data_IF_265605707119
#
_entry.id   IF_265605707119
#
_cell.length_a   1.000
_cell.length_b   1.000
_cell.length_c   1.000
_cell.angle_alpha   90.00
_cell.angle_beta   90.00
_cell.angle_gamma   90.00
#
_symmetry.space_group_name_H-M   'P 1'
#
loop_
_entity.id
_entity.type
_entity.pdbx_description
1 polymer ?
#
# COMPACT_ATOMS: atom_id res chain seq x y z
N UNK A 1 9.41 19.14 -23.43
CA UNK A 1 7.86 19.56 -22.37
C UNK A 1 8.61 19.87 -21.00
N UNK A 2 8.57 20.53 -20.25
CA UNK A 2 9.11 21.02 -18.24
C UNK A 2 8.64 19.91 -17.65
N UNK A 3 9.60 18.49 -17.30
CA UNK A 3 9.05 17.95 -16.87
C UNK A 3 8.22 17.88 -14.94
N UNK A 4 8.01 19.11 -15.24
CA UNK A 4 6.84 18.86 -14.10
C UNK A 4 5.47 19.22 -14.87
N UNK A 5 5.27 19.69 -16.04
CA UNK A 5 3.98 19.00 -16.54
C UNK A 5 3.73 18.11 -16.83
N UNK A 6 4.85 17.13 -17.46
CA UNK A 6 4.68 15.41 -17.92
C UNK A 6 3.98 15.14 -16.33
N UNK A 7 5.31 15.09 -15.08
CA UNK A 7 4.92 14.80 -14.01
C UNK A 7 3.59 14.85 -13.46
N UNK A 8 2.86 16.17 -14.13
CA UNK A 8 1.47 16.45 -13.44
C UNK A 8 0.50 15.67 -14.51
N UNK A 9 0.72 15.72 -15.87
CA UNK A 9 -0.08 14.81 -16.93
C UNK A 9 -0.24 13.50 -16.14
N UNK A 10 0.68 12.74 -16.23
CA UNK A 10 0.95 11.02 -16.01
C UNK A 10 -0.15 10.75 -14.65
N UNK A 11 0.39 12.02 -13.40
CA UNK A 11 -0.27 11.36 -12.05
C UNK A 11 -1.95 12.03 -12.50
N UNK A 12 -2.28 13.07 -13.25
CA UNK A 12 -3.39 13.52 -13.45
C UNK A 12 -4.50 11.92 -14.19
N UNK A 13 -4.01 11.54 -15.69
CA UNK A 13 -3.65 9.92 -15.60
C UNK A 13 -4.30 9.02 -14.72
N UNK A 14 -3.20 9.16 -13.85
CA UNK A 14 -2.99 8.07 -13.05
C UNK A 14 -4.60 8.26 -11.96
N UNK A 15 -4.56 8.91 -11.55
CA UNK A 15 -5.99 9.47 -10.78
C UNK A 15 -7.00 9.63 -11.57
N UNK A 16 -7.31 9.02 -13.02
CA UNK A 16 -8.63 9.41 -13.15
C UNK A 16 -8.40 7.54 -13.91
N UNK A 17 -7.75 7.01 -13.81
CA UNK A 17 -7.34 5.43 -14.00
C UNK A 17 -7.83 5.43 -15.66
N UNK A 18 -6.99 6.64 -16.31
CA UNK A 18 -6.68 6.42 -18.18
C UNK A 18 -5.65 5.63 -18.08
N UNK A 19 -5.99 4.17 -18.63
CA UNK A 19 -4.61 3.37 -18.88
C UNK A 19 -3.61 3.91 -19.80
N UNK A 20 -4.37 4.68 -21.13
CA UNK A 20 -3.94 4.60 -22.24
C UNK A 20 -2.97 5.99 -22.19
N UNK A 21 -3.56 6.86 -21.93
CA UNK A 21 -2.95 8.15 -21.06
C UNK A 21 -1.54 8.08 -20.50
N UNK A 22 -1.76 7.32 -19.41
CA UNK A 22 -0.24 6.58 -18.70
C UNK A 22 0.44 5.70 -19.60
N UNK A 23 0.28 4.92 -20.34
CA UNK A 23 1.08 3.96 -21.39
C UNK A 23 1.65 5.01 -22.52
N UNK A 24 0.66 5.87 -22.56
CA UNK A 24 1.23 6.89 -23.53
C UNK A 24 2.48 7.74 -23.29
N UNK A 25 2.11 8.57 -22.02
CA UNK A 25 3.01 9.54 -21.37
C UNK A 25 3.97 8.82 -20.77
N UNK A 26 4.28 7.76 -20.29
CA UNK A 26 5.58 6.89 -19.75
C UNK A 26 6.33 6.49 -21.02
N UNK A 27 5.46 5.79 -22.29
CA UNK A 27 6.29 5.28 -23.12
C UNK A 27 7.37 3.87 -22.37
N UNK A 28 9.06 4.16 -23.44
CA UNK A 28 9.67 3.47 -23.06
C UNK A 28 10.78 4.44 -21.99
N UNK A 29 10.64 5.38 -21.78
CA UNK A 29 11.34 6.75 -20.88
C UNK A 29 11.20 6.18 -19.41
N UNK A 30 12.72 5.39 -19.04
CA UNK A 30 12.63 4.69 -17.93
C UNK A 30 12.99 6.19 -16.52
N UNK A 31 13.40 6.91 -17.50
CA UNK A 31 14.02 8.29 -16.17
C UNK A 31 12.45 8.73 -16.01
N UNK A 32 11.00 8.90 -16.84
CA UNK A 32 9.93 9.19 -16.43
C UNK A 32 9.29 7.94 -15.47
N UNK A 33 9.93 6.40 -16.07
CA UNK A 33 8.88 5.33 -15.22
C UNK A 33 9.25 5.31 -13.51
N UNK A 34 10.92 5.83 -13.21
CA UNK A 34 11.11 5.97 -11.56
C UNK A 34 11.20 6.82 -11.50
N UNK A 35 10.44 8.17 -11.98
CA UNK A 35 10.16 9.80 -11.13
C UNK A 35 9.92 9.20 -10.14
N UNK A 36 9.91 9.91 -8.89
CA UNK A 36 9.63 10.22 -7.47
C UNK A 36 9.12 11.44 -7.81
N UNK A 37 8.04 12.00 -6.90
CA UNK A 37 7.38 13.13 -6.70
C UNK A 37 7.33 13.22 -5.26
N UNK A 38 6.73 14.54 -4.64
CA UNK A 38 6.44 14.65 -3.46
C UNK A 38 5.22 13.79 -3.02
N UNK A 39 4.30 12.87 -4.08
CA UNK A 39 3.38 11.85 -3.69
C UNK A 39 3.57 10.62 -4.16
N UNK A 40 4.98 10.31 -3.78
CA UNK A 40 5.58 9.29 -4.40
C UNK A 40 5.98 8.38 -6.05
N UNK A 41 5.94 7.24 -6.39
CA UNK A 41 6.38 6.88 -7.55
C UNK A 41 4.93 6.91 -8.44
N UNK A 42 4.85 6.53 -9.26
CA UNK A 42 3.54 6.50 -10.02
C UNK A 42 2.78 4.92 -9.58
N UNK A 43 3.62 4.12 -9.11
CA UNK A 43 2.98 2.56 -8.30
C UNK A 43 2.38 3.17 -7.14
N UNK A 44 2.67 4.32 -6.16
CA UNK A 44 2.19 4.27 -4.84
C UNK A 44 0.94 5.24 -5.45
N UNK A 45 0.78 6.13 -6.22
CA UNK A 45 -0.17 6.72 -6.83
C UNK A 45 -1.49 6.18 -7.53
N UNK A 46 -1.24 4.96 -8.09
CA UNK A 46 -1.94 3.63 -8.22
C UNK A 46 -2.18 3.04 -7.61
N UNK A 47 -1.86 2.24 -6.69
CA UNK A 47 -1.94 1.48 -5.73
C UNK A 47 -2.98 2.28 -4.54
N UNK A 48 -2.94 3.10 -4.22
CA UNK A 48 -4.14 4.55 -3.06
C UNK A 48 -5.20 4.66 -4.10
N UNK A 49 -4.81 4.73 -5.72
CA UNK A 49 -6.54 4.96 -6.07
C UNK A 49 -6.98 3.56 -6.50
N UNK A 50 -6.78 2.59 -6.39
CA UNK A 50 -7.04 1.30 -6.90
C UNK A 50 -7.04 1.14 -8.44
N UNK A 51 -6.40 1.45 -9.40
CA UNK A 51 -6.35 1.32 -10.44
C UNK A 51 -5.10 0.06 -11.10
N UNK A 52 -5.66 -1.34 -10.98
CA UNK A 52 -5.10 -2.82 -11.07
C UNK A 52 -4.45 -2.46 -12.25
N UNK A 53 -5.08 -2.47 -13.20
CA UNK A 53 -4.34 -2.44 -14.95
C UNK A 53 -3.01 -1.56 -14.99
N UNK A 54 -3.13 -0.37 -14.20
CA UNK A 54 -1.99 0.91 -14.12
C UNK A 54 -0.87 0.45 -13.27
N UNK A 55 -1.51 -0.60 -11.95
CA UNK A 55 -0.25 -1.13 -10.92
C UNK A 55 0.24 -2.07 -11.77
N UNK A 56 -0.33 -3.23 -12.77
CA UNK A 56 0.25 -4.20 -13.63
C UNK A 56 1.22 -3.84 -14.36
N UNK A 57 0.72 -2.51 -14.95
CA UNK A 57 1.42 -2.10 -16.32
C UNK A 57 2.76 -1.87 -15.93
N UNK A 58 2.63 -0.71 -14.63
CA UNK A 58 3.45 -0.01 -14.26
C UNK A 58 4.91 -1.25 -13.60
N UNK A 59 4.59 -2.20 -12.86
CA UNK A 59 5.32 -3.03 -12.13
C UNK A 59 5.74 -4.60 -13.73
N UNK A 60 5.00 -3.91 -14.84
CA UNK A 60 5.26 -4.91 -15.90
C UNK A 60 6.33 -4.27 -16.46
N UNK A 61 6.59 -2.98 -16.44
CA UNK A 61 7.55 -2.04 -17.30
C UNK A 61 9.12 -1.92 -16.17
N UNK A 62 9.11 -2.25 -14.87
CA UNK A 62 10.07 -2.63 -14.06
C UNK A 62 10.32 -1.38 -13.23
N UNK A 63 9.48 -0.84 -12.68
CA UNK A 63 9.16 0.27 -11.40
C UNK A 63 9.16 -0.72 -10.35
N UNK A 64 10.55 -0.02 -9.55
CA UNK A 64 10.88 -0.81 -8.21
C UNK A 64 9.48 -0.87 -7.38
N UNK A 65 9.04 -1.96 -6.67
CA UNK A 65 7.61 -2.42 -6.36
C UNK A 65 7.64 -1.94 -4.91
N UNK A 66 9.20 -2.19 -4.53
CA UNK A 66 9.07 -1.84 -2.86
C UNK A 66 9.70 -0.41 -2.45
N UNK A 67 9.45 0.67 -3.19
CA UNK A 67 10.20 2.04 -3.45
C UNK A 67 9.76 2.51 -2.90
N UNK A 68 10.36 3.18 -1.47
CA UNK A 68 9.55 4.20 -0.36
C UNK A 68 9.72 5.55 -0.82
N UNK A 69 8.45 5.72 -0.82
CA UNK A 69 8.34 7.84 -1.02
C UNK A 69 6.64 8.04 -0.93
N UNK A 70 6.76 9.35 -0.99
CA UNK A 70 5.41 9.96 -0.69
C UNK A 70 5.55 10.50 -0.03
N UNK A 71 3.84 10.58 1.08
CA UNK A 71 3.30 11.10 1.76
C UNK A 71 3.81 9.77 2.85
N UNK A 72 4.45 9.97 4.20
CA UNK A 72 5.09 8.88 5.51
C UNK A 72 5.57 8.17 4.94
N UNK A 73 6.61 7.67 3.83
CA UNK A 73 7.47 7.17 3.34
C UNK A 73 7.16 5.82 3.40
N UNK A 74 5.78 5.68 2.71
CA UNK A 74 5.14 4.25 2.58
C UNK A 74 5.38 3.45 1.40
N UNK A 75 5.00 2.26 1.48
CA UNK A 75 5.33 1.47 0.23
C UNK A 75 3.79 1.77 -0.65
N UNK A 76 4.12 1.13 -1.51
CA UNK A 76 2.59 1.09 -2.50
C UNK A 76 1.70 -0.23 -1.63
N UNK A 77 1.91 -1.04 -1.12
CA UNK A 77 1.20 -2.10 -0.74
C UNK A 77 0.57 -1.26 0.84
N UNK A 78 1.33 -0.70 1.08
CA UNK A 78 0.96 -0.24 2.68
C UNK A 78 -0.32 0.85 1.67
N UNK A 79 -0.42 1.75 1.13
CA UNK A 79 -1.40 2.53 0.03
C UNK A 79 -2.66 1.77 -0.24
N UNK A 80 -2.38 0.35 -1.01
CA UNK A 80 -3.48 -0.66 -1.39
C UNK A 80 -4.13 -1.05 -0.03
N UNK A 81 -3.35 -1.14 0.97
CA UNK A 81 -4.01 -2.01 2.33
C UNK A 81 -4.70 -0.86 2.84
N UNK A 82 -4.32 0.13 3.65
CA UNK A 82 -4.49 1.40 3.99
C UNK A 82 -6.04 2.08 3.26
N UNK A 83 -6.69 1.84 1.92
CA UNK A 83 -7.22 2.33 0.82
C UNK A 83 -8.55 1.23 0.52
N UNK A 84 -7.94 -0.17 1.27
CA UNK A 84 -9.01 -1.46 0.91
C UNK A 84 -9.06 -2.23 -0.88
N UNK A 85 -7.78 -1.86 -0.92
CA UNK A 85 -7.53 -2.61 -3.06
C UNK A 85 -7.34 -4.05 -2.58
N UNK A 86 -7.94 -5.06 -2.06
CA UNK A 86 -7.55 -6.23 -2.24
C UNK A 86 -6.53 -7.01 -3.18
N UNK A 87 -7.41 -6.40 -3.96
CA UNK A 87 -6.88 -7.23 -5.61
C UNK A 87 -5.54 -6.44 -6.01
N UNK A 88 -5.04 -5.30 -5.72
CA UNK A 88 -3.57 -5.07 -5.46
C UNK A 88 -3.01 -5.16 -4.50
N UNK A 89 -3.70 -5.31 -3.52
CA UNK A 89 -2.20 -5.99 -2.10
C UNK A 89 -2.43 -7.17 -2.66
N UNK A 90 -3.27 -8.20 -3.17
CA UNK A 90 -2.81 -10.00 -3.59
C UNK A 90 -1.62 -9.61 -4.60
N UNK A 91 -2.14 -8.95 -5.76
CA UNK A 91 -0.93 -8.67 -7.28
C UNK A 91 0.54 -8.20 -6.74
N UNK A 92 0.52 -7.07 -5.56
CA UNK A 92 1.65 -6.65 -5.22
C UNK A 92 2.56 -7.86 -4.55
N UNK A 93 1.87 -8.73 -3.15
CA UNK A 93 2.29 -9.74 -2.52
C UNK A 93 2.58 -11.12 -3.82
N UNK A 94 1.89 -11.40 -4.63
CA UNK A 94 2.14 -12.33 -5.39
C UNK A 94 3.10 -11.99 -6.42
N UNK A 95 3.71 -10.69 -6.94
CA UNK A 95 4.86 -9.85 -7.36
C UNK A 95 6.04 -9.74 -6.78
N UNK A 96 6.22 -10.22 -5.54
CA UNK A 96 7.11 -10.70 -4.86
C UNK A 96 7.85 -9.21 -3.97
N UNK A 97 6.10 -8.47 -3.90
CA UNK A 97 6.49 -6.68 -2.55
C UNK A 97 6.71 -7.03 -1.48
N UNK A 98 7.77 -6.54 -0.78
CA UNK A 98 8.13 -7.35 0.67
C UNK A 98 6.95 -7.21 1.57
N UNK A 99 6.79 -7.39 2.83
CA UNK A 99 5.57 -6.97 3.85
C UNK A 99 6.60 -6.48 4.61
N UNK A 100 6.44 -5.29 4.55
CA UNK A 100 7.17 -4.31 5.59
C UNK A 100 6.83 -4.43 6.74
N UNK A 101 7.50 -5.11 7.76
CA UNK A 101 7.33 -5.62 9.17
C UNK A 101 8.17 -4.57 9.97
N UNK A 102 9.01 -3.68 9.34
CA UNK A 102 10.41 -3.35 10.58
C UNK A 102 9.94 -2.18 11.10
N UNK A 103 8.65 -1.47 10.84
CA UNK A 103 8.19 0.04 11.52
C UNK A 103 6.32 -0.41 11.60
N UNK A 104 5.77 -0.10 12.29
CA UNK A 104 4.44 0.09 12.70
C UNK A 104 3.83 0.69 11.78
N UNK A 105 4.29 2.38 11.40
CA UNK A 105 3.95 3.23 10.66
C UNK A 105 4.33 2.50 9.43
N UNK A 106 4.67 1.90 8.47
CA UNK A 106 4.97 1.29 7.42
C UNK A 106 4.37 0.01 7.17
N UNK A 107 3.67 -0.67 8.32
CA UNK A 107 3.04 -1.78 8.25
C UNK A 107 1.81 -2.17 7.43
N UNK A 108 1.59 -2.50 6.45
CA UNK A 108 0.46 -2.98 5.65
C UNK A 108 -0.69 -3.04 6.46
N UNK A 109 -0.48 -4.23 7.47
CA UNK A 109 -1.71 -4.00 7.96
C UNK A 109 -2.36 -3.50 8.84
N UNK A 110 -1.25 -2.46 9.97
CA UNK A 110 -1.76 -1.25 10.69
C UNK A 110 -2.70 -0.26 9.37
N UNK A 111 -2.05 -0.16 8.47
CA UNK A 111 -2.96 0.45 7.30
C UNK A 111 -4.50 0.19 7.35
N UNK A 112 -4.46 -1.01 6.89
CA UNK A 112 -5.71 -1.87 6.84
C UNK A 112 -6.56 -1.73 7.88
N UNK A 113 -6.56 -2.09 9.07
CA UNK A 113 -6.69 -2.02 10.49
C UNK A 113 -7.34 -0.27 10.55
N UNK A 114 -6.62 0.88 10.08
CA UNK A 114 -6.37 2.02 10.30
C UNK A 114 -7.93 2.35 8.94
N UNK A 115 -8.27 1.78 7.81
CA UNK A 115 -8.94 2.10 7.02
C UNK A 115 -10.80 0.97 7.34
N UNK A 116 -10.09 0.26 8.19
CA UNK A 116 -11.41 -0.86 8.38
C UNK A 116 -11.39 -1.82 7.68
N UNK A 117 -10.13 -2.29 6.73
CA UNK A 117 -10.63 -3.18 5.51
C UNK A 117 -10.34 -4.83 6.31
N UNK A 118 -10.99 -5.38 6.35
CA UNK A 118 -11.10 -6.44 7.26
C UNK A 118 -10.67 -7.66 6.09
N UNK A 119 -11.23 -7.86 4.91
CA UNK A 119 -10.36 -9.02 3.62
C UNK A 119 -9.03 -8.68 3.45
N UNK A 120 -8.48 -7.36 3.53
CA UNK A 120 -7.17 -7.18 3.79
C UNK A 120 -6.49 -7.67 4.90
N UNK A 121 -7.02 -7.25 5.52
CA UNK A 121 -6.56 -7.54 7.10
C UNK A 121 -6.18 -9.46 7.12
N UNK A 122 -7.64 -9.93 6.87
CA UNK A 122 -7.61 -11.45 6.78
C UNK A 122 -6.39 -11.93 6.50
N UNK A 123 -6.45 -11.43 4.41
CA UNK A 123 -4.98 -12.05 3.52
C UNK A 123 -3.68 -11.90 3.94
N UNK A 124 -3.67 -10.59 4.45
CA UNK A 124 -2.24 -10.09 5.05
C UNK A 124 -1.87 -11.09 6.14
N UNK A 125 -2.99 -12.03 7.17
CA UNK A 125 -2.09 -12.39 8.01
C UNK A 125 -2.53 -13.64 7.30
N UNK A 126 -3.22 -14.25 6.56
CA UNK A 126 -2.83 -15.55 5.45
C UNK A 126 -1.36 -15.59 5.34
N UNK A 127 -1.10 -14.68 4.32
CA UNK A 127 0.48 -14.64 3.97
C UNK A 127 1.48 -14.63 4.85
N UNK A 128 0.95 -14.39 6.27
CA UNK A 128 2.12 -14.66 7.40
C UNK A 128 3.01 -13.47 7.82
N UNK A 129 2.24 -12.47 7.64
CA UNK A 129 2.80 -11.08 8.00
C UNK A 129 2.82 -11.12 9.76
N UNK A 130 3.27 -10.53 10.48
CA UNK A 130 4.13 -10.63 11.53
C UNK A 130 3.19 -9.56 12.31
N UNK A 131 2.16 -10.10 12.95
CA UNK A 131 0.96 -9.16 14.05
C UNK A 131 1.74 -8.88 15.24
N UNK A 132 2.38 -9.50 15.84
CA UNK A 132 3.28 -9.35 17.17
C UNK A 132 3.61 -7.73 16.83
N UNK A 133 4.15 -7.05 16.36
CA UNK A 133 4.25 -5.95 15.63
C UNK A 133 3.66 -4.62 16.63
N UNK A 134 4.14 -3.86 16.86
CA UNK A 134 3.09 -3.04 18.40
C UNK A 134 3.25 -1.34 17.43
N UNK A 135 2.03 -0.92 17.08
CA UNK A 135 2.02 -0.03 16.75
C UNK A 135 2.89 1.67 17.48
N UNK A 136 3.23 2.24 17.48
CA UNK A 136 3.97 3.21 18.18
C UNK A 136 3.68 4.57 17.01
N UNK A 137 3.00 5.64 17.56
CA UNK A 137 2.66 6.85 16.91
C UNK A 137 2.75 8.09 17.99
N UNK A 138 2.76 9.97 17.54
CA UNK A 138 3.22 10.36 18.16
C UNK A 138 2.40 10.46 19.60
N UNK A 139 1.01 9.97 19.68
CA UNK A 139 -0.15 9.91 20.34
C UNK A 139 -0.48 9.13 20.78
N UNK A 140 -0.30 8.06 19.68
CA UNK A 140 -0.65 6.21 20.35
C UNK A 140 0.40 5.37 20.77
N UNK A 141 -0.06 4.90 22.07
CA UNK A 141 0.61 4.07 22.76
C UNK A 141 0.57 2.86 22.68
N UNK A 142 1.80 2.16 21.37
CA UNK A 142 2.37 0.75 21.90
C UNK A 142 1.59 -0.15 21.72
N UNK A 143 0.48 0.00 20.68
CA UNK A 143 -0.35 -0.87 20.69
C UNK A 143 -0.32 -1.97 19.75
N UNK A 144 -0.96 -3.53 19.90
CA UNK A 144 -0.64 -4.60 18.97
C UNK A 144 -1.86 -3.91 18.07
N UNK A 145 -1.76 -5.27 16.94
CA UNK A 145 -3.11 -5.01 15.81
C UNK A 145 -3.99 -5.61 16.35
N UNK A 146 -4.60 -5.97 17.99
CA UNK A 146 -5.76 -6.30 18.72
C UNK A 146 -5.99 -4.84 19.06
N UNK A 147 -5.51 -4.95 20.32
CA UNK A 147 -5.39 -3.22 20.61
C UNK A 147 -6.03 -1.87 19.65
N UNK A 148 -4.90 -1.95 18.75
CA UNK A 148 -5.50 -1.06 17.80
C UNK A 148 -6.49 -1.05 17.29
N UNK A 149 -7.20 -2.24 16.70
CA UNK A 149 -8.29 -2.53 15.93
C UNK A 149 -9.51 -2.19 17.10
N UNK A 150 -9.17 -2.13 18.11
CA UNK A 150 -10.09 -1.95 19.30
C UNK A 150 -10.44 -0.23 19.66
N UNK A 151 -9.05 0.01 19.38
CA UNK A 151 -9.29 1.41 19.94
C UNK A 151 -10.38 2.47 18.69
N UNK A 152 -10.03 1.82 17.58
CA UNK A 152 -10.84 2.09 16.51
C UNK A 152 -12.66 1.41 16.55
N UNK A 153 -12.51 0.87 17.22
CA UNK A 153 -14.34 0.22 17.37
C UNK A 153 -13.88 -1.08 16.38
N UNK A 154 -13.22 -1.19 15.88
CA UNK A 154 -13.48 -2.26 14.30
C UNK A 154 -13.74 -3.77 15.39
N UNK A 155 -14.96 -4.08 15.72
CA UNK A 155 -14.81 -5.74 16.48
C UNK A 155 -14.51 -6.47 16.01
N UNK A 156 -14.85 -6.57 14.81
CA UNK A 156 -14.35 -8.01 13.94
C UNK A 156 -13.31 -7.88 13.55
N UNK A 157 -12.83 -7.37 13.13
CA UNK A 157 -11.08 -7.59 13.12
C UNK A 157 -10.44 -7.73 14.01
N UNK A 158 -10.74 -6.72 15.32
CA UNK A 158 -10.08 -7.09 16.56
C UNK A 158 -10.46 -8.99 16.68
N UNK A 159 -11.52 -9.21 16.72
CA UNK A 159 -12.02 -10.37 17.13
C UNK A 159 -11.18 -11.51 16.28
N UNK A 160 -11.11 -11.37 15.48
CA UNK A 160 -10.00 -11.90 14.08
C UNK A 160 -8.79 -12.19 14.24
N UNK A 161 -8.10 -10.64 14.84
CA UNK A 161 -6.98 -11.11 15.30
C UNK A 161 -6.65 -11.26 16.57
N UNK A 162 -7.23 -11.50 17.73
CA UNK A 162 -7.21 -11.86 18.77
C UNK A 162 -7.23 -13.82 18.52
N UNK A 163 -7.70 -13.85 17.77
CA UNK A 163 -8.20 -15.53 17.42
C UNK A 163 -6.41 -15.78 17.28
N UNK A 164 -6.08 -14.72 16.11
CA UNK A 164 -4.76 -15.81 15.17
C UNK A 164 -3.54 -15.45 16.00
N UNK A 165 -3.64 -14.47 17.19
CA UNK A 165 -2.80 -14.49 18.32
C UNK A 165 -2.61 -15.61 19.39
N UNK A 166 -3.64 -16.21 19.68
CA UNK A 166 -3.88 -17.02 20.82
C UNK A 166 -3.55 -18.73 19.69
N UNK A 167 -4.04 -18.81 18.52
CA UNK A 167 -3.22 -20.00 17.62
C UNK A 167 -1.96 -19.71 17.74
N UNK A 168 -0.83 -18.72 17.58
CA UNK A 168 0.70 -18.76 17.60
C UNK A 168 1.68 -18.59 18.66
N UNK A 169 0.63 -19.17 20.17
CA UNK A 169 0.89 -19.20 21.07
C UNK A 169 1.26 -21.15 21.76
#
# INVERSE_FOLDING_TARGET
MDKKIVNKAIRNAIKLGDTNEVKQLIGDDNEILNTMTSFGTWLHVAAKKGHLEIVEYLINKGIDIDAKGGTFDASALNLAAGEGHLEIVKYLIETGAELDVSLAKRNPLFGAIYGGHKEVVEFLVEKGIDISIRYTGESIKNLDAYEYAREFGQTEIAEYLKQKMDEKK
#
